data_IF_356445984200
#
_entry.id   IF_356445984200
#
_cell.length_a   1.000
_cell.length_b   1.000
_cell.length_c   1.000
_cell.angle_alpha   90.00
_cell.angle_beta   90.00
_cell.angle_gamma   90.00
#
_symmetry.space_group_name_H-M   'P 1'
#
loop_
_entity.id
_entity.type
_entity.pdbx_description
1 polymer ?
#
# COMPACT_ATOMS: atom_id res chain seq x y z
N UNK A 1 20.45 -3.02 8.59
CA UNK A 1 19.11 -3.65 7.94
C UNK A 1 19.53 -5.42 8.76
N UNK A 2 20.37 -5.97 8.63
CA UNK A 2 20.88 -6.94 9.59
C UNK A 2 20.12 -7.22 11.45
N UNK A 3 20.20 -6.26 11.67
CA UNK A 3 19.68 -5.74 13.13
C UNK A 3 17.55 -6.51 12.90
N UNK A 4 17.12 -5.65 12.01
CA UNK A 4 15.79 -5.37 11.47
C UNK A 4 15.59 -7.28 11.07
N UNK A 5 16.42 -8.11 10.69
CA UNK A 5 16.06 -9.57 9.98
C UNK A 5 16.52 -10.37 11.62
N UNK A 6 17.32 -10.03 12.52
CA UNK A 6 16.68 -11.03 13.58
C UNK A 6 15.54 -10.54 14.77
N UNK A 7 15.05 -8.98 14.33
CA UNK A 7 13.82 -8.84 15.26
C UNK A 7 13.16 -9.60 14.80
N UNK A 8 12.73 -9.89 13.67
CA UNK A 8 11.91 -10.60 12.43
C UNK A 8 11.73 -11.86 12.59
N UNK A 9 12.96 -12.56 13.46
CA UNK A 9 13.02 -14.18 13.60
C UNK A 9 12.01 -14.20 14.91
N UNK A 10 12.12 -12.92 15.52
CA UNK A 10 11.04 -13.25 17.12
C UNK A 10 10.00 -13.15 17.22
N UNK A 11 9.04 -12.77 15.68
CA UNK A 11 7.20 -12.16 15.14
C UNK A 11 6.96 -13.56 14.90
N UNK A 12 5.94 -14.06 15.59
CA UNK A 12 5.09 -14.90 15.04
C UNK A 12 4.13 -14.54 14.27
N UNK A 13 4.00 -15.22 12.92
CA UNK A 13 3.79 -14.23 11.46
C UNK A 13 1.97 -14.16 11.37
N UNK A 14 1.31 -15.37 12.75
CA UNK A 14 -0.34 -15.28 12.51
C UNK A 14 -0.89 -14.43 13.69
N UNK A 15 0.76 -14.10 15.09
CA UNK A 15 0.15 -13.82 16.10
C UNK A 15 1.07 -12.90 16.52
N UNK A 16 1.57 -11.64 16.06
CA UNK A 16 2.67 -10.30 15.92
C UNK A 16 2.35 -9.77 17.65
N UNK A 17 1.76 -9.88 18.00
CA UNK A 17 1.68 -9.30 19.31
C UNK A 17 1.85 -10.55 20.07
N UNK A 18 1.94 -11.56 19.83
CA UNK A 18 2.49 -12.74 21.38
C UNK A 18 4.17 -12.55 21.57
N UNK A 19 4.66 -11.69 20.50
CA UNK A 19 6.08 -11.70 20.21
C UNK A 19 6.89 -11.33 21.89
N UNK A 20 8.18 -11.95 22.01
CA UNK A 20 8.48 -11.39 23.64
C UNK A 20 8.76 -9.91 23.64
N UNK A 21 8.60 -8.52 22.57
CA UNK A 21 9.29 -7.36 22.90
C UNK A 21 7.92 -6.97 22.15
N UNK A 22 6.81 -7.49 22.03
CA UNK A 22 5.55 -6.86 21.41
C UNK A 22 5.03 -5.67 21.88
N UNK A 23 5.13 -5.18 23.23
CA UNK A 23 4.44 -4.40 23.67
C UNK A 23 5.96 -2.97 23.17
N UNK A 24 6.94 -3.58 23.52
CA UNK A 24 8.35 -2.04 23.29
C UNK A 24 8.48 -2.33 21.94
N UNK A 25 7.99 -2.84 20.99
CA UNK A 25 8.26 -2.47 19.84
C UNK A 25 6.97 -1.83 19.02
N UNK A 26 5.93 -1.77 19.65
CA UNK A 26 4.28 -1.84 19.39
C UNK A 26 4.77 -0.27 19.11
N UNK A 27 4.84 0.18 20.85
CA UNK A 27 4.58 1.41 21.34
C UNK A 27 5.80 2.65 20.88
N UNK A 28 6.92 2.26 20.11
CA UNK A 28 8.08 2.63 19.53
C UNK A 28 7.89 3.05 18.15
N UNK A 29 7.63 4.04 17.03
CA UNK A 29 7.63 3.98 15.55
C UNK A 29 8.54 3.49 15.25
N UNK A 30 8.96 3.59 13.44
CA UNK A 30 10.11 2.94 12.98
C UNK A 30 10.99 4.11 12.99
N UNK A 31 10.35 5.41 12.68
CA UNK A 31 11.38 6.40 13.08
C UNK A 31 11.72 6.49 14.02
N UNK A 32 11.72 6.31 15.87
CA UNK A 32 12.43 6.75 16.85
C UNK A 32 13.84 5.49 16.76
N UNK A 33 13.01 3.91 16.08
CA UNK A 33 14.15 3.63 15.72
C UNK A 33 15.26 3.07 14.93
N UNK A 34 14.86 4.08 13.69
CA UNK A 34 16.04 4.31 12.48
C UNK A 34 16.87 5.54 13.61
N UNK A 35 16.04 6.57 14.11
CA UNK A 35 16.80 7.64 14.74
C UNK A 35 18.25 6.71 15.65
N UNK A 36 17.86 5.83 16.60
CA UNK A 36 18.63 5.15 17.29
C UNK A 36 19.79 4.09 16.91
N UNK A 37 18.69 3.89 15.80
CA UNK A 37 19.83 2.88 15.33
C UNK A 37 20.80 3.15 14.04
N UNK A 38 20.88 4.40 13.59
CA UNK A 38 21.08 5.21 12.11
C UNK A 38 22.00 6.17 12.53
N UNK A 39 24.08 5.78 12.34
CA UNK A 39 24.91 7.17 12.97
C UNK A 39 25.23 7.59 11.60
N UNK A 40 24.22 8.05 10.43
CA UNK A 40 24.56 9.05 9.33
C UNK A 40 23.12 9.41 8.99
N UNK A 41 23.46 10.69 8.52
CA UNK A 41 22.04 10.94 7.97
C UNK A 41 22.31 10.66 7.08
N UNK A 42 22.29 10.17 6.11
CA UNK A 42 22.25 9.47 4.82
C UNK A 42 21.76 8.04 4.72
N UNK A 43 21.99 7.10 5.75
CA UNK A 43 21.35 6.09 6.15
C UNK A 43 20.12 6.27 6.35
N UNK A 44 19.89 7.22 7.38
CA UNK A 44 18.22 7.39 8.24
C UNK A 44 17.52 8.02 6.99
N UNK A 45 18.13 8.42 6.07
CA UNK A 45 17.54 9.51 4.78
C UNK A 45 16.53 8.09 4.05
N UNK A 46 18.23 7.34 3.32
CA UNK A 46 17.52 5.94 2.66
C UNK A 46 16.34 4.75 3.65
N UNK A 47 16.38 4.90 4.44
CA UNK A 47 15.54 3.63 5.58
C UNK A 47 14.18 4.34 5.40
N UNK A 48 14.07 6.33 5.75
CA UNK A 48 13.02 6.85 5.68
C UNK A 48 12.47 6.49 3.94
N UNK A 49 12.81 6.80 2.96
CA UNK A 49 12.71 6.42 1.61
C UNK A 49 12.34 5.18 1.71
N UNK A 50 13.00 4.36 2.03
CA UNK A 50 12.59 2.72 1.87
C UNK A 50 11.33 2.19 2.28
N UNK A 51 11.02 2.47 3.58
CA UNK A 51 9.84 2.67 4.35
C UNK A 51 8.83 3.33 4.00
N UNK A 52 8.77 4.59 3.53
CA UNK A 52 7.87 5.45 2.14
C UNK A 52 7.19 4.36 1.40
N UNK A 53 8.22 3.94 0.28
CA UNK A 53 8.03 3.37 -0.59
C UNK A 53 7.16 2.18 -0.37
N UNK A 54 7.71 1.17 0.96
CA UNK A 54 7.03 -0.04 1.08
C UNK A 54 5.74 0.24 1.61
N UNK A 55 5.73 1.08 2.94
CA UNK A 55 4.70 1.07 3.39
C UNK A 55 3.74 1.99 3.06
N UNK A 56 3.67 3.00 1.95
CA UNK A 56 3.29 4.09 1.52
C UNK A 56 2.73 5.46 2.91
N UNK A 57 3.53 5.09 4.10
CA UNK A 57 3.30 5.97 5.24
C UNK A 57 4.37 7.12 5.45
N UNK A 58 4.31 7.51 6.57
CA UNK A 58 5.56 8.33 6.84
C UNK A 58 5.89 6.96 8.27
N UNK A 59 7.69 6.66 8.28
CA UNK A 59 8.08 6.12 9.77
C UNK A 59 7.69 6.63 10.86
N UNK A 60 7.35 7.77 11.05
CA UNK A 60 6.67 8.95 12.46
C UNK A 60 4.78 8.26 12.73
N UNK A 61 4.59 7.52 11.50
CA UNK A 61 3.61 7.33 11.76
C UNK A 61 2.71 5.62 12.38
N UNK A 62 4.21 4.57 11.66
CA UNK A 62 3.95 3.23 11.89
C UNK A 62 4.79 2.84 13.24
N UNK A 63 4.00 1.76 14.20
CA UNK A 63 4.56 0.92 15.10
C UNK A 63 6.03 0.26 14.47
N UNK A 64 6.55 -0.24 15.19
CA UNK A 64 7.83 -0.78 14.37
C UNK A 64 7.77 -2.30 14.33
N UNK A 65 6.56 -2.51 15.66
CA UNK A 65 6.59 -4.05 15.80
C UNK A 65 5.79 -4.40 14.50
N UNK A 66 4.52 -3.83 13.80
CA UNK A 66 3.65 -4.05 12.66
C UNK A 66 4.67 -4.06 11.41
N UNK A 67 5.60 -2.71 11.33
CA UNK A 67 6.91 -2.54 10.05
C UNK A 67 7.58 -4.48 9.75
N UNK A 68 7.88 -4.55 11.32
CA UNK A 68 9.19 -5.46 11.89
C UNK A 68 8.28 -6.96 10.87
N UNK A 69 7.03 -6.84 11.30
CA UNK A 69 6.09 -8.26 10.98
C UNK A 69 5.45 -8.00 9.42
N UNK A 70 5.33 -6.88 8.81
CA UNK A 70 4.69 -6.45 7.50
C UNK A 70 5.99 -7.07 6.79
N UNK A 71 7.18 -6.40 6.62
CA UNK A 71 8.51 -7.24 6.14
C UNK A 71 8.52 -8.57 6.36
N UNK A 72 8.28 -8.88 7.49
CA UNK A 72 8.29 -10.51 7.72
C UNK A 72 7.47 -11.61 6.52
N UNK A 73 6.35 -10.72 6.79
CA UNK A 73 5.45 -11.42 5.24
C UNK A 73 5.43 -11.21 4.43
N UNK A 74 6.48 -9.88 3.69
CA UNK A 74 6.66 -10.29 2.37
C UNK A 74 8.18 -11.16 2.43
N UNK A 75 8.38 -11.85 3.19
CA UNK A 75 9.55 -12.46 2.95
C UNK A 75 10.97 -11.94 3.22
N UNK A 76 11.14 -10.97 4.06
CA UNK A 76 12.24 -9.69 4.40
C UNK A 76 12.65 -8.52 3.58
N UNK A 77 13.37 -8.11 4.16
CA UNK A 77 13.87 -6.71 3.72
C UNK A 77 14.23 -6.57 2.31
N UNK A 78 15.22 -7.83 1.77
CA UNK A 78 15.27 -7.94 -0.07
C UNK A 78 14.18 -8.00 -0.57
N UNK A 79 13.46 -9.22 -0.20
CA UNK A 79 11.95 -9.60 -1.07
C UNK A 79 11.44 -8.69 -1.12
N UNK A 80 10.73 -7.54 -0.13
CA UNK A 80 10.08 -6.73 -0.36
C UNK A 80 10.49 -5.64 -1.26
N UNK A 81 12.14 -5.34 -1.32
CA UNK A 81 12.68 -4.38 -1.86
C UNK A 81 13.20 -4.57 -3.08
N UNK A 82 13.32 -5.88 -3.86
CA UNK A 82 14.25 -5.94 -5.39
C UNK A 82 13.09 -5.98 -6.30
N UNK A 83 13.44 -6.08 -7.64
CA UNK A 83 12.80 -6.62 -8.66
C UNK A 83 13.39 -7.96 -8.99
N UNK A 84 14.91 -7.92 -9.15
CA UNK A 84 14.94 -9.36 -9.43
C UNK A 84 14.89 -10.73 -8.25
N UNK A 85 14.05 -11.81 -8.34
CA UNK A 85 13.97 -12.10 -6.90
C UNK A 85 12.77 -11.54 -5.73
N UNK A 86 12.54 -10.84 -6.40
CA UNK A 86 12.08 -10.06 -5.29
C UNK A 86 10.38 -9.33 -5.90
N UNK A 87 9.58 -8.51 -4.93
CA UNK A 87 8.35 -8.31 -4.60
C UNK A 87 7.73 -7.43 -6.13
N UNK A 88 8.64 -6.67 -7.04
CA UNK A 88 8.90 -6.23 -8.06
C UNK A 88 9.18 -6.83 -9.78
N UNK A 89 9.20 -8.16 -9.41
CA UNK A 89 10.23 -9.04 -10.64
C UNK A 89 8.58 -9.09 -11.86
N UNK A 90 7.85 -9.08 -11.77
CA UNK A 90 6.78 -8.97 -13.13
C UNK A 90 5.78 -8.13 -12.66
N UNK A 91 5.05 -8.15 -14.29
CA UNK A 91 3.98 -7.78 -14.34
C UNK A 91 2.75 -8.36 -15.22
N UNK A 92 1.73 -8.37 -14.72
CA UNK A 92 0.23 -8.93 -15.99
C UNK A 92 0.38 -8.69 -17.08
N UNK A 93 0.64 -8.96 -18.49
CA UNK A 93 0.57 -8.27 -19.82
C UNK A 93 -0.46 -7.39 -19.88
N UNK A 94 -1.18 -8.05 -19.65
CA UNK A 94 -2.74 -7.24 -19.71
C UNK A 94 -3.24 -6.29 -18.11
N UNK A 95 -2.58 -6.17 -17.72
CA UNK A 95 -2.30 -5.56 -16.46
C UNK A 95 -3.15 -6.27 -14.76
N UNK A 96 -3.09 -6.41 -13.62
CA UNK A 96 -3.77 -6.99 -12.38
C UNK A 96 -5.18 -6.84 -12.79
N UNK A 97 -5.93 -6.07 -13.05
CA UNK A 97 -7.73 -5.80 -13.01
C UNK A 97 -8.17 -7.28 -13.90
N UNK A 98 -7.07 -7.50 -14.73
CA UNK A 98 -7.91 -8.87 -15.07
C UNK A 98 -8.04 -10.15 -14.86
N UNK A 99 -7.74 -10.20 -13.35
CA UNK A 99 -7.82 -11.32 -12.06
C UNK A 99 -9.62 -10.94 -12.21
N UNK A 100 -9.72 -9.70 -11.81
CA UNK A 100 -11.02 -9.62 -11.20
C UNK A 100 -12.18 -9.26 -11.85
N UNK A 101 -11.84 -9.07 -13.60
CA UNK A 101 -12.76 -9.13 -14.49
C UNK A 101 -12.99 -10.42 -14.94
N UNK A 102 -11.84 -11.28 -14.70
CA UNK A 102 -12.00 -12.94 -14.90
C UNK A 102 -13.25 -13.83 -14.24
N UNK A 103 -13.09 -13.20 -12.79
CA UNK A 103 -13.89 -13.55 -11.84
C UNK A 103 -15.56 -12.99 -11.93
N UNK A 104 -15.29 -11.94 -12.16
CA UNK A 104 -16.46 -11.40 -12.46
C UNK A 104 -17.33 -11.99 -13.37
N UNK A 105 -16.60 -12.16 -14.88
CA UNK A 105 -17.06 -12.96 -15.60
C UNK A 105 -17.41 -14.40 -15.50
N UNK A 106 -16.81 -14.79 -14.67
CA UNK A 106 -17.33 -16.47 -14.43
C UNK A 106 -18.48 -16.49 -12.97
N UNK A 107 -18.48 -15.42 -12.40
CA UNK A 107 -19.70 -15.15 -11.81
C UNK A 107 -21.02 -14.47 -12.78
N UNK A 108 -21.08 -14.36 -13.51
CA UNK A 108 -22.08 -13.56 -13.88
C UNK A 108 -22.94 -12.57 -12.79
N UNK A 109 -24.13 -12.87 -13.45
CA UNK A 109 -25.28 -12.45 -12.69
C UNK A 109 -24.89 -12.28 -11.03
N UNK A 110 -24.47 -12.84 -10.42
CA UNK A 110 -24.00 -13.21 -8.94
C UNK A 110 -23.07 -11.39 -8.83
N UNK A 111 -22.72 -10.85 -9.69
CA UNK A 111 -21.86 -9.68 -9.07
C UNK A 111 -22.68 -8.32 -9.58
N UNK A 112 -23.09 -7.67 -8.40
CA UNK A 112 -23.67 -6.63 -8.43
C UNK A 112 -22.96 -5.23 -7.98
N UNK A 113 -22.88 -4.49 -9.31
CA UNK A 113 -21.68 -3.23 -9.18
C UNK A 113 -22.66 -2.05 -8.78
N UNK A 114 -22.36 -0.51 -8.46
CA UNK A 114 -22.75 0.41 -7.71
C UNK A 114 -24.08 -0.06 -6.87
N UNK A 115 -23.54 -1.40 -6.05
CA UNK A 115 -23.90 -2.07 -5.11
C UNK A 115 -23.18 -1.22 -2.92
N UNK A 116 -23.45 -0.24 -2.96
CA UNK A 116 -22.55 -0.30 -1.85
C UNK A 116 -23.64 -0.35 -0.64
N UNK A 117 -23.20 -1.46 0.07
CA UNK A 117 -23.59 -1.82 1.39
C UNK A 117 -23.37 -0.42 2.75
N UNK A 118 -24.77 -0.19 2.98
CA UNK A 118 -24.56 0.84 4.35
C UNK A 118 -25.54 -0.09 5.72
N UNK A 119 -25.90 -0.74 5.79
CA UNK A 119 -26.44 -1.38 7.13
C UNK A 119 -26.40 -3.34 7.10
N UNK A 120 -26.30 -3.30 7.93
CA UNK A 120 -26.25 -5.16 8.23
C UNK A 120 -26.98 -5.22 9.94
N UNK A 121 -28.05 -6.51 9.57
CA UNK A 121 -28.53 -6.72 10.66
C UNK A 121 -28.25 -8.14 10.51
N UNK A 122 -27.89 -8.78 11.86
CA UNK A 122 -27.48 -10.25 11.48
C UNK A 122 -28.47 -10.77 13.08
N UNK A 123 -29.13 -11.58 12.53
CA UNK A 123 -30.28 -12.57 13.60
C UNK A 123 -29.65 -13.27 14.00
N UNK A 124 -29.85 -14.80 14.56
CA UNK A 124 -29.64 -15.88 15.00
C UNK A 124 -29.26 -16.84 13.67
N UNK A 125 -30.17 -16.83 13.03
CA UNK A 125 -30.48 -17.87 11.74
C UNK A 125 -29.84 -16.59 10.22
N UNK A 126 -30.06 -15.34 10.49
CA UNK A 126 -29.61 -15.21 8.75
C UNK A 126 -28.95 -13.74 9.25
N UNK A 127 -28.38 -13.07 8.00
CA UNK A 127 -28.12 -11.21 7.53
C UNK A 127 -28.56 -10.98 6.63
N UNK A 128 -29.09 -9.97 7.57
CA UNK A 128 -29.96 -8.79 6.05
C UNK A 128 -28.83 -7.76 6.20
N UNK A 129 -28.19 -7.54 4.60
CA UNK A 129 -27.39 -6.41 4.38
C UNK A 129 -28.41 -5.67 3.18
N UNK A 130 -28.54 -4.23 3.39
CA UNK A 130 -28.93 -3.18 3.30
C UNK A 130 -27.70 -2.51 2.14
N UNK A 131 -28.34 -2.12 1.07
CA UNK A 131 -27.66 -1.27 0.09
C UNK A 131 -28.39 -0.18 0.20
N UNK A 132 -27.03 0.96 -0.18
CA UNK A 132 -27.83 2.54 -0.24
C UNK A 132 -29.00 3.02 -0.84
N UNK A 133 -29.40 2.41 -1.76
CA UNK A 133 -30.76 2.49 -2.52
C UNK A 133 -31.71 1.77 -2.11
N UNK A 134 -31.69 1.32 -0.93
CA UNK A 134 -32.68 0.51 -0.43
C UNK A 134 -33.06 -0.72 -0.80
N UNK A 135 -32.35 -1.45 -1.30
CA UNK A 135 -32.54 -2.93 -1.57
C UNK A 135 -31.47 -3.52 -1.08
N UNK A 136 -32.10 -4.77 -0.47
CA UNK A 136 -32.08 -5.95 0.72
C UNK A 136 -31.43 -7.29 -0.36
N UNK A 137 -30.42 -7.97 0.74
CA UNK A 137 -30.01 -9.18 0.55
C UNK A 137 -29.76 -10.01 2.05
N UNK A 138 -30.12 -11.23 1.70
CA UNK A 138 -30.01 -11.78 2.91
C UNK A 138 -29.86 -13.49 2.73
N UNK A 139 -28.81 -13.55 3.51
CA UNK A 139 -27.73 -14.60 3.41
C UNK A 139 -27.28 -15.02 4.83
N UNK A 140 -27.00 -16.62 5.06
CA UNK A 140 -26.47 -17.25 6.00
C UNK A 140 -25.26 -16.72 7.02
N UNK A 141 -24.47 -16.10 5.66
CA UNK A 141 -22.60 -15.59 6.15
C UNK A 141 -22.65 -14.43 5.21
N UNK A 142 -22.28 -13.44 6.00
CA UNK A 142 -21.61 -12.50 5.13
C UNK A 142 -19.90 -12.79 5.22
N UNK A 143 -19.52 -11.96 3.97
CA UNK A 143 -17.58 -12.25 3.99
C UNK A 143 -17.71 -10.37 3.84
N UNK A 144 -16.89 -9.58 4.38
CA UNK A 144 -16.28 -8.26 4.79
C UNK A 144 -15.27 -8.19 4.24
N UNK A 145 -15.08 -7.95 2.47
CA UNK A 145 -13.55 -7.73 2.19
C UNK A 145 -13.42 -6.54 1.89
N UNK A 146 -13.90 -5.88 2.51
CA UNK A 146 -13.24 -4.63 2.49
C UNK A 146 -12.44 -3.84 3.26
N UNK A 147 -11.28 -2.65 3.02
CA UNK A 147 -10.37 -2.71 4.07
C UNK A 147 -11.29 -2.12 5.96
N UNK A 148 -10.31 -1.95 6.60
CA UNK A 148 -10.82 -2.26 8.04
C UNK A 148 -11.71 -0.76 8.08
N UNK A 149 -10.27 0.64 7.51
CA UNK A 149 -11.44 1.75 7.93
C UNK A 149 -12.48 1.98 6.88
N UNK A 150 -12.86 1.25 5.92
CA UNK A 150 -14.20 1.56 5.10
C UNK A 150 -15.54 0.95 5.72
N UNK A 151 -15.04 -0.50 6.13
CA UNK A 151 -16.48 -0.76 7.38
C UNK A 151 -16.43 -0.03 8.06
N UNK A 152 -16.33 1.27 8.57
CA UNK A 152 -16.70 2.31 9.30
C UNK A 152 -18.08 3.08 8.84
N UNK A 153 -18.23 2.97 7.30
CA UNK A 153 -19.21 3.10 6.40
C UNK A 153 -20.66 2.46 6.50
N UNK A 154 -20.49 1.42 7.63
CA UNK A 154 -21.61 0.24 7.54
C UNK A 154 -22.16 0.32 8.89
N UNK A 155 -23.32 0.26 8.85
CA UNK A 155 -24.03 0.37 10.14
C UNK A 155 -24.67 -1.10 10.52
N UNK A 156 -23.96 -1.83 11.80
CA UNK A 156 -24.13 -3.22 12.40
C UNK A 156 -25.15 -2.90 13.88
N UNK A 157 -25.84 -4.07 13.27
CA UNK A 157 -27.12 -4.18 14.92
C UNK A 157 -27.32 -5.59 14.44
N UNK A 158 -26.41 -6.57 15.84
CA UNK A 158 -26.11 -6.03 17.06
C UNK A 158 -24.48 -5.09 16.95
N UNK A 159 -24.50 -3.97 17.55
CA UNK A 159 -22.88 -3.84 17.49
C UNK A 159 -21.87 -4.55 17.35
N UNK A 160 -20.74 -3.87 16.56
CA UNK A 160 -19.52 -4.70 16.66
C UNK A 160 -19.16 -4.51 17.96
N UNK A 161 -18.15 -5.98 18.56
CA UNK A 161 -17.60 -6.06 19.44
C UNK A 161 -17.01 -4.88 19.76
N UNK A 162 -16.50 -4.21 21.22
CA UNK A 162 -15.85 -3.51 21.44
C UNK A 162 -14.55 -3.13 20.40
N UNK A 163 -13.47 -3.90 20.66
CA UNK A 163 -12.16 -4.57 20.24
C UNK A 163 -12.36 -3.99 18.86
N UNK A 164 -13.35 -5.05 18.13
CA UNK A 164 -13.49 -4.70 16.93
C UNK A 164 -13.96 -3.29 15.94
N UNK A 165 -15.06 -2.84 16.76
CA UNK A 165 -15.29 -1.45 16.74
C UNK A 165 -14.07 -0.08 16.78
N UNK A 166 -13.21 -0.62 17.58
CA UNK A 166 -11.82 0.34 18.61
C UNK A 166 -10.74 0.21 16.90
N UNK A 167 -10.50 -0.99 16.54
CA UNK A 167 -9.64 -1.32 15.19
C UNK A 167 -9.76 -0.88 14.36
N UNK A 168 -11.24 -1.24 13.56
CA UNK A 168 -11.21 -0.57 12.68
C UNK A 168 -11.48 0.85 12.39
N UNK A 169 -11.34 1.59 13.44
CA UNK A 169 -10.87 3.22 13.79
C UNK A 169 -9.33 3.68 13.54
N UNK A 170 -9.03 2.74 13.94
CA UNK A 170 -7.42 2.48 14.19
C UNK A 170 -5.85 2.71 13.49
N UNK A 171 -6.75 2.19 12.09
CA UNK A 171 -6.25 0.93 10.71
C UNK A 171 -6.19 2.42 9.52
N UNK A 172 -5.64 3.44 9.56
CA UNK A 172 -5.52 4.27 8.63
C UNK A 172 -4.44 3.72 7.34
N UNK A 173 -5.31 3.87 5.96
CA UNK A 173 -4.18 3.71 4.88
C UNK A 173 -3.56 4.48 4.79
N UNK A 174 -2.18 3.45 4.20
CA UNK A 174 -1.31 4.91 3.97
C UNK A 174 -1.57 5.80 1.95
N UNK A 175 -0.88 6.65 2.00
CA UNK A 175 -0.93 7.74 1.04
C UNK A 175 -0.40 7.61 -0.16
N UNK A 176 -0.76 7.44 -1.85
CA UNK A 176 0.01 7.18 -2.69
C UNK A 176 -0.57 8.21 -3.70
N UNK A 177 0.07 8.44 -4.69
CA UNK A 177 -0.44 9.15 -6.00
C UNK A 177 0.54 8.61 -7.13
N UNK A 178 0.49 7.59 -7.69
CA UNK A 178 0.51 6.97 -8.87
C UNK A 178 0.79 7.55 -10.68
N UNK A 179 1.92 7.78 -10.82
CA UNK A 179 1.81 8.55 -12.26
C UNK A 179 2.33 8.28 -13.07
N UNK A 180 1.92 8.06 -14.61
CA UNK A 180 2.53 7.29 -15.71
C UNK A 180 2.91 8.47 -16.62
N UNK A 181 4.24 8.66 -16.82
CA UNK A 181 4.51 9.75 -17.63
C UNK A 181 5.10 8.69 -19.11
N UNK A 182 4.44 9.11 -20.36
CA UNK A 182 4.73 8.64 -21.18
C UNK A 182 5.60 9.03 -22.34
N UNK A 183 7.08 8.59 -22.69
CA UNK A 183 7.58 8.92 -23.88
C UNK A 183 7.46 8.35 -25.15
N UNK A 184 7.75 8.92 -26.08
CA UNK A 184 7.83 8.33 -27.68
C UNK A 184 8.93 6.85 -27.63
N UNK A 185 10.20 7.26 -26.92
CA UNK A 185 10.89 6.19 -26.90
C UNK A 185 11.84 5.78 -25.46
N UNK A 186 11.85 4.94 -24.95
CA UNK A 186 12.80 4.38 -23.72
C UNK A 186 14.17 4.81 -23.52
N UNK A 187 14.46 6.31 -23.43
CA UNK A 187 15.73 7.16 -24.05
C UNK A 187 16.75 6.71 -23.03
N UNK A 188 15.94 6.62 -21.80
CA UNK A 188 17.09 6.00 -20.41
C UNK A 188 18.14 4.87 -20.88
N UNK A 189 17.21 3.62 -21.33
CA UNK A 189 17.75 2.40 -21.97
C UNK A 189 18.94 2.77 -22.61
N UNK A 190 18.83 3.72 -23.71
CA UNK A 190 20.26 3.84 -24.61
C UNK A 190 21.18 4.66 -23.98
N UNK A 191 20.91 5.08 -22.73
CA UNK A 191 21.82 5.93 -21.74
C UNK A 191 22.10 4.67 -20.67
N UNK A 192 21.87 3.72 -21.04
CA UNK A 192 22.33 2.35 -20.14
C UNK A 192 22.13 2.66 -18.35
N UNK A 193 20.64 2.85 -18.60
CA UNK A 193 19.74 3.55 -17.12
C UNK A 193 18.89 2.38 -17.60
N UNK A 194 18.39 1.73 -16.10
CA UNK A 194 17.36 0.50 -16.52
C UNK A 194 16.30 1.29 -16.24
N UNK A 195 16.06 2.59 -16.27
CA UNK A 195 14.54 3.39 -15.79
C UNK A 195 14.09 2.97 -14.60
N UNK A 196 14.98 2.67 -13.05
CA UNK A 196 14.60 2.55 -11.90
C UNK A 196 15.69 3.76 -11.58
N UNK A 197 14.48 4.34 -10.24
CA UNK A 197 15.51 5.11 -9.27
C UNK A 197 15.09 5.45 -7.87
N UNK A 198 15.74 5.20 -6.83
CA UNK A 198 15.03 5.69 -6.04
C UNK A 198 15.98 7.13 -5.01
N UNK A 199 14.85 8.26 -4.88
CA UNK A 199 14.90 8.95 -4.46
C UNK A 199 15.28 8.85 -2.91
N UNK A 200 16.51 9.45 -2.29
CA UNK A 200 16.47 8.81 -0.66
C UNK A 200 16.41 10.29 -0.18
N UNK A 201 17.41 11.17 -1.20
CA UNK A 201 17.75 12.73 -0.21
C UNK A 201 16.72 13.74 0.06
N UNK A 202 15.38 13.72 0.19
CA UNK A 202 14.51 14.42 0.26
C UNK A 202 14.27 15.74 -0.66
N UNK A 203 14.81 16.13 -1.42
CA UNK A 203 15.05 16.76 -2.53
C UNK A 203 13.69 16.96 -3.49
N UNK A 204 13.32 15.27 -3.98
CA UNK A 204 12.37 15.24 -5.02
C UNK A 204 11.06 15.14 -3.96
N UNK A 205 10.14 15.72 -5.09
CA UNK A 205 8.57 15.92 -4.39
C UNK A 205 7.82 14.21 -4.79
N UNK A 206 8.73 13.02 -5.10
CA UNK A 206 8.80 11.67 -5.35
C UNK A 206 9.67 10.74 -4.87
N UNK A 207 8.93 9.47 -4.60
CA UNK A 207 10.30 8.98 -3.88
C UNK A 207 11.01 7.46 -5.21
N UNK A 208 10.30 7.15 -5.33
CA UNK A 208 10.53 6.26 -6.82
C UNK A 208 10.14 6.19 -7.95
N UNK A 209 10.99 5.71 -8.93
CA UNK A 209 10.32 5.44 -10.80
C UNK A 209 11.00 4.08 -11.15
N UNK A 210 10.12 3.38 -12.00
CA UNK A 210 10.25 2.38 -12.46
C UNK A 210 10.18 2.22 -13.98
N UNK A 211 10.70 1.32 -14.59
CA UNK A 211 10.28 1.49 -16.23
C UNK A 211 8.86 0.76 -16.21
N UNK A 212 8.08 1.04 -17.08
CA UNK A 212 6.72 0.69 -17.16
C UNK A 212 6.83 -0.21 -17.99
N UNK A 213 7.48 -0.13 -19.51
CA UNK A 213 7.10 -0.12 -20.84
C UNK A 213 6.99 -1.75 -20.90
N UNK A 214 6.17 -1.97 -21.93
CA UNK A 214 5.71 -3.33 -22.04
C UNK A 214 5.81 -3.71 -23.50
N UNK A 215 6.19 -5.02 -23.85
CA UNK A 215 6.16 -6.15 -25.47
C UNK A 215 4.54 -5.23 -26.08
N UNK A 216 4.76 -4.69 -27.68
CA UNK A 216 3.71 -4.22 -28.28
C UNK A 216 3.49 -2.96 -27.65
N UNK A 217 3.74 -1.82 -26.64
CA UNK A 217 3.26 -1.16 -26.34
C UNK A 217 3.69 0.37 -27.10
N UNK A 218 3.44 1.28 -27.74
CA UNK A 218 4.07 1.61 -28.74
C UNK A 218 4.84 3.08 -27.94
N UNK A 219 4.40 3.38 -26.54
CA UNK A 219 5.31 4.20 -26.12
C UNK A 219 6.00 3.41 -24.80
N UNK A 220 6.82 4.75 -24.31
CA UNK A 220 7.64 4.17 -23.35
C UNK A 220 7.41 4.37 -21.89
N UNK A 221 6.74 4.20 -21.20
CA UNK A 221 6.02 4.62 -19.83
C UNK A 221 7.07 4.82 -18.93
N UNK A 222 7.21 5.81 -18.07
CA UNK A 222 8.10 5.48 -16.65
C UNK A 222 6.85 5.80 -15.67
N UNK A 223 6.45 4.94 -14.55
CA UNK A 223 5.94 5.32 -13.20
C UNK A 223 6.97 5.35 -12.51
N UNK A 224 6.14 6.72 -11.81
CA UNK A 224 6.77 7.90 -10.76
C UNK A 224 5.59 7.40 -9.81
N UNK A 225 5.76 6.96 -8.45
CA UNK A 225 5.56 6.98 -7.04
C UNK A 225 5.71 8.09 -5.61
N UNK A 226 4.71 9.01 -6.25
CA UNK A 226 4.58 10.14 -4.64
C UNK A 226 3.84 9.19 -3.66
N UNK A 227 4.98 9.25 -2.63
CA UNK A 227 4.07 8.42 -0.94
C UNK A 227 4.12 9.43 -0.09
N UNK A 228 3.12 9.35 0.84
CA UNK A 228 3.16 9.73 2.53
C UNK A 228 3.37 11.10 2.29
N UNK A 229 3.51 12.23 3.27
CA UNK A 229 3.36 13.75 3.09
C UNK A 229 3.49 14.28 1.45
N UNK A 230 4.40 13.94 0.41
CA UNK A 230 4.93 14.15 -0.64
C UNK A 230 3.07 13.98 -1.58
N UNK A 231 2.35 12.40 -1.56
CA UNK A 231 1.16 12.70 -1.92
C UNK A 231 0.35 13.37 -1.59
N UNK A 232 0.11 14.04 -0.10
CA UNK A 232 -0.54 14.43 0.51
C UNK A 232 -0.76 16.00 -0.46
N UNK A 233 0.56 16.50 0.07
CA UNK A 233 1.31 18.11 -0.91
C UNK A 233 0.79 18.28 -2.77
N UNK A 234 0.54 17.04 -2.96
CA UNK A 234 0.63 16.98 -4.74
C UNK A 234 -0.78 16.87 -4.90
N UNK A 235 -1.55 16.11 -3.97
CA UNK A 235 -3.12 15.84 -4.22
C UNK A 235 -3.58 16.84 -4.37
N UNK A 236 -2.98 18.34 -3.78
CA UNK A 236 -3.87 19.85 -3.28
C UNK A 236 -3.89 20.35 -4.67
N UNK A 237 -2.49 19.94 -5.92
CA UNK A 237 -2.22 20.89 -7.05
C UNK A 237 -3.28 20.28 -7.93
N UNK A 238 -3.25 21.01 -9.23
CA UNK A 238 -3.39 20.87 -10.58
C UNK A 238 -2.70 19.33 -11.18
N UNK A 239 -3.52 18.94 -11.84
CA UNK A 239 -2.69 17.83 -13.17
C UNK A 239 -1.45 18.10 -13.84
N UNK A 240 -1.57 19.33 -14.30
CA UNK A 240 -0.83 19.79 -14.85
C UNK A 240 0.40 20.80 -14.03
N UNK A 241 0.34 21.36 -12.61
CA UNK A 241 0.97 21.43 -11.69
C UNK A 241 1.88 20.13 -11.23
N UNK A 242 1.05 19.30 -10.78
CA UNK A 242 1.92 17.86 -10.46
C UNK A 242 2.71 17.25 -11.55
N UNK A 243 2.17 17.63 -12.77
CA UNK A 243 3.41 17.16 -14.04
C UNK A 243 4.28 17.83 -14.61
N UNK A 244 4.41 19.31 -13.92
CA UNK A 244 5.75 20.05 -13.44
C UNK A 244 6.50 19.82 -12.72
N UNK A 245 6.19 19.17 -11.52
CA UNK A 245 6.77 18.76 -10.10
C UNK A 245 7.73 17.48 -10.97
N UNK A 246 6.98 16.71 -11.09
CA UNK A 246 7.48 15.06 -11.80
C UNK A 246 8.27 15.10 -13.39
N UNK A 247 7.92 16.23 -14.52
CA UNK A 247 8.48 16.05 -15.67
C UNK A 247 9.42 17.36 -15.67
N UNK A 248 10.47 17.72 -15.11
CA UNK A 248 11.53 18.80 -14.85
C UNK A 248 10.80 19.18 -16.58
N UNK A 249 11.08 20.40 -16.72
CA UNK A 249 11.41 21.00 -17.74
C UNK A 249 12.57 21.54 -18.10
N UNK A 250 13.41 20.63 -18.96
CA UNK A 250 14.65 21.06 -18.85
C UNK A 250 15.95 20.10 -19.06
N UNK A 251 15.74 19.78 -20.25
CA UNK A 251 16.35 18.33 -20.71
C UNK A 251 16.41 19.22 -21.91
#
# INVERSE_FOLDING_TARGET
MHKMEKMMEQIPAAEPWNCPKAQEWDEMTLRSFYEKETWTQHALEYLVALSQVNLASEPGQVSLLWALWYIKCCGGNRRISNTDNGAQERKFQNGSMEVSERLCQLLGDKVHLDSQVCDMVQSEDDVIVTLTDGSEYQAEYVIVAIPLPVQLKIHYEPPLPPLRNQLIQRTPVGCAIKINIYYKSPFWREKGYSGTVSCSDGQLSFNSVIDDCRPGFPLAPLTVFVIGDNALKLQEMSKEARMKVVALQGL
#
